data_IF_363015679803
#
_entry.id   IF_363015679803
#
_cell.length_a   1.000
_cell.length_b   1.000
_cell.length_c   1.000
_cell.angle_alpha   90.00
_cell.angle_beta   90.00
_cell.angle_gamma   90.00
#
_symmetry.space_group_name_H-M   'P 1'
#
loop_
_entity.id
_entity.type
_entity.pdbx_description
1 polymer ?
#
# COMPACT_ATOMS: atom_id res chain seq x y z
N UNK A 1 -32.86 26.55 -0.36
CA UNK A 1 -32.23 26.83 -1.30
C UNK A 1 -31.11 25.88 -1.32
N UNK A 2 -30.96 24.92 -1.16
CA UNK A 2 -30.99 23.87 -2.78
C UNK A 2 -29.82 23.79 -2.86
N UNK A 3 -29.06 22.58 -2.35
CA UNK A 3 -27.69 21.95 -3.17
C UNK A 3 -26.74 22.65 -4.25
N UNK A 4 -25.52 23.13 -4.80
CA UNK A 4 -25.10 22.20 -5.59
C UNK A 4 -23.50 21.83 -4.88
N UNK A 5 -23.32 20.49 -4.87
CA UNK A 5 -22.13 19.73 -4.28
C UNK A 5 -21.30 19.15 -5.55
N UNK A 6 -21.13 19.54 -6.57
CA UNK A 6 -20.52 19.81 -8.11
C UNK A 6 -19.38 20.14 -7.59
N UNK A 7 -18.73 19.89 -6.94
CA UNK A 7 -16.78 19.86 -6.82
C UNK A 7 -16.59 18.76 -6.45
N UNK A 8 -16.04 17.79 -6.96
CA UNK A 8 -15.72 16.52 -7.47
C UNK A 8 -14.32 16.68 -6.98
N UNK A 9 -13.85 15.80 -6.56
CA UNK A 9 -12.28 15.50 -5.61
C UNK A 9 -11.69 14.68 -6.50
N UNK A 10 -10.16 14.65 -5.93
CA UNK A 10 -8.74 14.70 -6.73
C UNK A 10 -8.13 13.04 -6.79
N UNK A 11 -8.38 12.63 -7.76
CA UNK A 11 -7.31 11.67 -8.65
C UNK A 11 -7.79 11.36 -10.22
N UNK A 12 -8.83 11.73 -10.77
CA UNK A 12 -9.32 11.09 -12.14
C UNK A 12 -9.38 12.64 -12.95
N UNK A 13 -10.53 13.35 -12.31
CA UNK A 13 -10.23 14.52 -12.74
C UNK A 13 -9.09 15.98 -12.57
N UNK A 14 -8.54 15.90 -11.80
CA UNK A 14 -7.61 16.80 -11.50
C UNK A 14 -6.18 16.82 -12.65
N UNK A 15 -5.82 15.51 -12.68
CA UNK A 15 -4.98 14.99 -14.04
C UNK A 15 -5.40 15.85 -15.31
N UNK A 16 -6.78 15.74 -15.71
CA UNK A 16 -7.38 15.83 -16.81
C UNK A 16 -7.49 17.60 -17.01
N UNK A 17 -7.93 18.22 -15.66
CA UNK A 17 -8.27 19.71 -15.51
C UNK A 17 -6.82 20.35 -15.18
N UNK A 18 -5.75 19.74 -14.80
CA UNK A 18 -4.57 20.14 -14.37
C UNK A 18 -3.62 20.08 -16.31
N UNK A 19 -4.00 19.60 -17.02
CA UNK A 19 -3.96 19.42 -18.47
C UNK A 19 -4.18 20.71 -19.31
N UNK A 20 -5.11 21.29 -18.57
CA UNK A 20 -6.21 21.83 -19.47
C UNK A 20 -6.13 23.62 -18.80
N UNK A 21 -5.27 23.70 -17.38
CA UNK A 21 -5.35 25.40 -17.19
C UNK A 21 -4.27 25.76 -18.09
N UNK A 22 -3.98 27.44 -18.01
CA UNK A 22 -2.90 27.60 -18.80
C UNK A 22 -1.74 28.27 -18.43
N UNK A 23 -1.66 28.26 -16.88
CA UNK A 23 -0.74 28.69 -16.09
C UNK A 23 0.14 27.52 -14.83
N UNK A 24 -0.55 26.29 -14.96
CA UNK A 24 -0.14 24.87 -14.71
C UNK A 24 1.09 25.04 -13.26
N UNK A 25 0.76 25.93 -12.59
CA UNK A 25 1.20 25.63 -11.34
C UNK A 25 1.18 24.43 -9.92
N UNK A 26 0.29 23.26 -10.52
CA UNK A 26 0.54 22.17 -9.79
C UNK A 26 0.73 21.07 -10.85
N UNK A 27 0.85 21.40 -11.85
CA UNK A 27 1.55 20.13 -12.96
C UNK A 27 3.20 20.59 -12.64
N UNK A 28 3.47 21.93 -12.62
CA UNK A 28 4.98 22.63 -12.33
C UNK A 28 5.57 21.90 -10.84
N UNK A 29 4.37 21.49 -9.75
CA UNK A 29 4.70 21.18 -8.81
C UNK A 29 4.83 19.44 -8.44
N UNK A 30 4.68 18.75 -9.52
CA UNK A 30 4.48 17.08 -9.25
C UNK A 30 4.03 16.56 -8.69
N UNK A 31 3.07 17.23 -7.93
CA UNK A 31 1.95 16.59 -6.64
C UNK A 31 0.83 15.50 -7.38
N UNK A 32 0.57 15.29 -8.74
CA UNK A 32 -0.42 14.38 -8.68
C UNK A 32 -0.72 13.42 -10.34
N UNK A 33 0.88 12.85 -10.58
CA UNK A 33 1.09 11.99 -11.43
C UNK A 33 1.11 10.42 -11.30
N UNK A 34 -0.06 10.21 -10.24
CA UNK A 34 0.07 9.40 -9.15
C UNK A 34 0.07 7.94 -10.11
N UNK A 35 -1.36 7.74 -10.93
CA UNK A 35 -1.82 7.04 -11.77
C UNK A 35 -1.71 7.19 -13.02
N UNK A 36 -1.93 5.99 -14.28
CA UNK A 36 -2.15 5.94 -15.54
C UNK A 36 -3.45 5.49 -15.98
N UNK A 37 -4.63 5.97 -16.79
CA UNK A 37 -5.79 5.64 -17.07
C UNK A 37 -5.51 4.39 -17.38
N UNK A 38 -4.49 3.71 -18.32
CA UNK A 38 -4.18 2.36 -18.61
C UNK A 38 -3.95 1.79 -17.54
N UNK A 39 -3.79 2.00 -16.16
CA UNK A 39 -3.19 1.37 -14.83
C UNK A 39 -4.58 0.62 -14.21
N UNK A 40 -5.61 1.84 -13.86
CA UNK A 40 -6.93 2.04 -13.74
C UNK A 40 -7.45 0.66 -14.19
N UNK A 41 -7.86 1.16 -15.52
CA UNK A 41 -8.41 -0.04 -16.33
C UNK A 41 -7.93 -1.46 -16.13
N UNK A 42 -6.77 -1.35 -16.39
CA UNK A 42 -6.16 -2.97 -15.65
C UNK A 42 -6.49 -3.65 -14.71
N UNK A 43 -5.97 -2.54 -13.35
CA UNK A 43 -6.79 -2.60 -12.23
C UNK A 43 -8.13 -3.26 -11.90
N UNK A 44 -9.18 -2.73 -12.24
CA UNK A 44 -10.39 -3.14 -12.70
C UNK A 44 -10.65 -4.32 -13.43
N UNK A 45 -10.36 -4.80 -14.48
CA UNK A 45 -10.26 -5.87 -15.04
C UNK A 45 -9.47 -6.89 -14.31
N UNK A 46 -8.74 -6.36 -13.84
CA UNK A 46 -7.94 -7.94 -13.24
C UNK A 46 -9.11 -8.37 -11.93
N UNK A 47 -9.40 -7.05 -11.11
CA UNK A 47 -10.60 -7.38 -9.82
C UNK A 47 -11.46 -8.57 -10.79
N UNK A 48 -12.19 -7.91 -11.98
CA UNK A 48 -13.41 -8.49 -12.22
C UNK A 48 -13.01 -10.39 -12.64
N UNK A 49 -11.87 -10.48 -13.13
CA UNK A 49 -11.36 -11.73 -13.54
C UNK A 49 -11.22 -12.41 -12.41
N UNK A 50 -10.64 -12.20 -11.27
CA UNK A 50 -9.82 -12.79 -10.16
C UNK A 50 -10.40 -12.94 -9.14
N UNK A 51 -11.89 -11.96 -8.94
CA UNK A 51 -12.61 -12.44 -7.39
C UNK A 51 -13.45 -13.37 -7.37
N UNK A 52 -13.37 -14.37 -8.09
CA UNK A 52 -13.43 -15.46 -7.44
C UNK A 52 -12.36 -16.60 -6.50
N UNK A 53 -11.22 -16.45 -6.71
CA UNK A 53 -10.11 -16.16 -5.61
C UNK A 53 -9.95 -15.93 -4.64
N UNK A 54 -10.69 -14.83 -4.50
CA UNK A 54 -10.48 -14.25 -3.01
C UNK A 54 -10.74 -14.71 -2.03
N UNK A 55 -9.94 -14.60 -0.82
CA UNK A 55 -10.81 -15.66 0.11
C UNK A 55 -10.76 -16.86 0.72
N UNK A 56 -9.65 -17.22 -0.34
CA UNK A 56 -9.56 -18.74 -0.39
C UNK A 56 -8.92 -18.79 1.28
N UNK A 57 -9.34 -20.06 1.70
CA UNK A 57 -8.62 -20.65 2.78
C UNK A 57 -7.01 -20.61 2.77
N UNK A 58 -6.11 -20.18 3.64
CA UNK A 58 -4.97 -20.36 3.71
C UNK A 58 -4.42 -21.28 3.41
N UNK A 59 -3.32 -22.01 2.70
CA UNK A 59 -2.62 -22.97 3.11
C UNK A 59 -2.52 -23.35 4.30
N UNK A 60 -2.78 -25.03 4.38
CA UNK A 60 -1.88 -25.84 5.94
C UNK A 60 -0.88 -25.90 6.00
N UNK A 61 0.11 -25.34 5.37
CA UNK A 61 1.39 -25.07 5.74
C UNK A 61 1.62 -24.01 6.12
N UNK A 62 0.87 -22.58 5.83
CA UNK A 62 0.96 -21.56 6.19
C UNK A 62 0.46 -21.39 8.14
N UNK A 63 -0.64 -21.92 7.63
CA UNK A 63 -1.51 -22.27 9.44
C UNK A 63 -0.39 -22.68 10.57
N UNK A 64 0.08 -23.72 9.86
CA UNK A 64 0.98 -25.20 10.45
C UNK A 64 2.65 -23.91 11.22
N UNK A 65 2.81 -23.42 10.19
CA UNK A 65 4.24 -22.43 10.23
C UNK A 65 4.18 -21.24 11.85
N UNK A 66 2.46 -20.68 11.20
CA UNK A 66 2.28 -20.10 12.65
C UNK A 66 1.74 -20.60 13.69
N UNK A 67 1.22 -21.80 14.00
CA UNK A 67 1.26 -22.77 15.15
C UNK A 67 2.56 -23.21 15.69
N UNK A 68 3.41 -23.61 15.30
CA UNK A 68 4.67 -23.95 15.17
C UNK A 68 5.88 -22.64 15.86
N UNK A 69 5.95 -21.37 15.28
CA UNK A 69 6.69 -20.54 15.36
C UNK A 69 6.11 -19.21 15.32
N UNK A 70 5.08 -18.98 15.80
CA UNK A 70 4.39 -17.11 16.32
C UNK A 70 4.23 -16.99 14.84
N UNK A 71 2.99 -15.70 14.71
CA UNK A 71 2.99 -15.18 13.51
C UNK A 71 4.44 -13.95 13.33
N UNK A 72 4.96 -13.72 14.15
CA UNK A 72 5.84 -12.54 14.14
C UNK A 72 6.96 -12.76 13.42
N UNK A 73 7.46 -14.14 13.75
CA UNK A 73 8.33 -15.00 13.47
C UNK A 73 8.51 -15.48 12.38
N UNK A 74 7.47 -15.66 11.58
CA UNK A 74 7.39 -16.12 10.28
C UNK A 74 7.02 -15.90 9.13
N UNK A 75 5.94 -13.99 9.03
CA UNK A 75 6.13 -13.03 8.78
C UNK A 75 7.32 -12.49 8.32
N UNK A 76 7.02 -12.25 6.81
CA UNK A 76 7.75 -11.65 5.92
C UNK A 76 7.21 -10.90 4.52
N UNK A 77 8.11 -10.46 3.57
CA UNK A 77 7.53 -9.64 2.72
C UNK A 77 7.21 -10.94 1.55
N UNK A 78 6.77 -11.11 1.10
CA UNK A 78 6.08 -11.99 -0.32
C UNK A 78 7.34 -11.74 -1.61
N UNK A 79 7.95 -12.54 -2.10
CA UNK A 79 8.48 -12.28 -3.68
C UNK A 79 7.95 -12.98 -4.23
N UNK A 80 7.74 -14.19 -3.79
CA UNK A 80 6.83 -15.13 -4.98
C UNK A 80 5.66 -14.64 -5.78
N UNK A 81 4.79 -13.89 -4.89
CA UNK A 81 3.93 -13.44 -5.88
C UNK A 81 4.05 -12.42 -7.44
N UNK A 82 5.45 -11.76 -7.45
CA UNK A 82 5.80 -10.93 -8.43
C UNK A 82 6.44 -12.14 -9.30
N UNK A 83 6.25 -13.29 -9.45
CA UNK A 83 7.26 -14.52 -9.94
C UNK A 83 5.85 -14.55 -11.12
N UNK A 84 4.37 -14.54 -10.91
CA UNK A 84 3.40 -14.63 -11.26
C UNK A 84 2.95 -13.55 -12.68
N UNK A 85 3.35 -14.29 -13.53
CA UNK A 85 3.45 -12.96 -15.27
C UNK A 85 1.57 -11.95 -14.85
N UNK A 86 0.36 -12.81 -14.56
CA UNK A 86 -0.16 -12.28 -14.56
C UNK A 86 -0.38 -10.91 -13.56
N UNK A 87 0.16 -11.01 -12.20
CA UNK A 87 -0.20 -10.34 -11.44
C UNK A 87 1.34 -9.06 -11.00
N UNK A 88 2.67 -9.64 -11.75
CA UNK A 88 3.26 -8.62 -11.60
C UNK A 88 3.59 -7.42 -12.35
N UNK A 89 4.17 -5.98 -11.74
CA UNK A 89 4.11 -5.11 -12.72
C UNK A 89 4.30 -5.26 -14.05
N UNK A 90 3.84 -4.49 -15.59
CA UNK A 90 4.15 -4.50 -16.82
C UNK A 90 5.99 -4.39 -16.97
N UNK A 91 6.32 -3.25 -16.51
CA UNK A 91 7.64 -2.74 -16.32
C UNK A 91 8.73 -4.08 -15.94
N UNK A 92 8.24 -4.87 -15.04
CA UNK A 92 8.91 -6.25 -14.44
C UNK A 92 10.30 -6.80 -15.16
N UNK A 93 9.44 -6.97 -16.58
CA UNK A 93 10.62 -7.47 -17.51
C UNK A 93 11.68 -6.90 -18.00
N UNK A 94 11.69 -5.19 -17.52
CA UNK A 94 12.66 -4.61 -18.02
C UNK A 94 13.67 -3.81 -16.70
N UNK A 95 12.63 -3.58 -15.77
CA UNK A 95 13.73 -2.99 -14.40
C UNK A 95 13.17 -4.06 -13.34
N UNK A 96 14.08 -4.50 -12.29
CA UNK A 96 13.72 -5.20 -11.28
C UNK A 96 12.81 -4.01 -10.67
N UNK A 97 11.54 -4.24 -10.02
CA UNK A 97 10.80 -3.13 -9.36
C UNK A 97 11.29 -3.29 -7.96
N UNK A 98 11.73 -4.22 -7.44
CA UNK A 98 12.50 -4.19 -6.08
C UNK A 98 13.51 -4.66 -6.57
N UNK A 99 14.27 -4.86 -4.17
CA UNK A 99 15.32 -5.87 -4.72
C UNK A 99 15.48 -5.81 -2.63
N UNK A 100 15.42 -7.00 -2.32
CA UNK A 100 15.80 -7.40 -1.02
C UNK A 100 16.71 -7.14 -0.35
N UNK A 101 17.07 -6.42 0.58
CA UNK A 101 17.87 -6.09 1.24
C UNK A 101 18.47 -7.04 2.29
N UNK A 102 17.62 -7.57 3.15
CA UNK A 102 18.02 -8.54 4.54
C UNK A 102 17.07 -9.79 4.26
N UNK A 103 16.80 -10.19 5.27
CA UNK A 103 15.97 -11.26 6.04
C UNK A 103 13.91 -10.98 5.39
N UNK A 104 14.10 -10.47 4.36
CA UNK A 104 12.63 -9.93 3.59
C UNK A 104 12.04 -8.85 4.23
N UNK A 105 12.92 -7.84 5.38
CA UNK A 105 12.05 -7.08 6.07
C UNK A 105 12.34 -5.70 5.57
N UNK A 106 13.66 -5.57 4.85
CA UNK A 106 13.82 -4.05 3.91
C UNK A 106 14.02 -4.61 2.85
N UNK A 107 13.37 -3.64 1.87
CA UNK A 107 13.35 -3.53 0.55
C UNK A 107 13.40 -2.38 -0.09
N UNK A 108 14.42 -2.28 -1.52
CA UNK A 108 14.76 -1.07 -2.01
C UNK A 108 13.86 -1.24 -3.30
N UNK A 109 12.58 -0.33 -3.41
CA UNK A 109 12.31 -0.35 -4.52
C UNK A 109 13.17 0.53 -5.64
N UNK A 110 12.29 -0.21 -6.74
CA UNK A 110 13.47 0.26 -8.14
C UNK A 110 14.72 0.53 -7.94
N UNK A 111 15.21 0.07 -8.24
CA UNK A 111 17.09 0.15 -7.36
C UNK A 111 17.79 0.96 -8.67
N UNK A 112 17.53 0.17 -10.10
CA UNK A 112 18.05 0.68 -10.86
C UNK A 112 18.21 2.41 -11.48
N UNK A 113 16.63 2.80 -11.21
CA UNK A 113 16.27 4.41 -11.10
C UNK A 113 16.70 5.20 -10.18
N UNK A 114 17.21 4.14 -8.82
CA UNK A 114 17.65 5.23 -7.54
C UNK A 114 19.47 5.51 -8.42
N UNK A 115 19.92 4.95 -9.59
CA UNK A 115 21.28 5.28 -9.80
C UNK A 115 20.95 6.44 -10.83
N UNK A 116 20.16 6.28 -11.68
CA UNK A 116 20.24 7.39 -12.47
C UNK A 116 19.48 8.49 -12.38
N UNK A 117 19.83 9.40 -12.16
CA UNK A 117 18.71 10.97 -12.03
C UNK A 117 17.93 11.32 -12.60
N UNK A 118 17.80 10.33 -13.37
CA UNK A 118 16.04 10.37 -14.37
C UNK A 118 15.16 10.34 -13.53
N UNK A 119 14.20 11.77 -13.68
CA UNK A 119 13.08 11.68 -12.91
C UNK A 119 12.19 10.62 -13.96
N UNK A 120 11.34 9.91 -12.76
CA UNK A 120 10.18 9.32 -12.90
C UNK A 120 9.24 10.17 -14.11
N UNK A 121 9.36 11.21 -14.19
CA UNK A 121 8.26 12.16 -14.65
C UNK A 121 8.08 12.62 -15.96
N UNK A 122 8.84 12.39 -16.49
CA UNK A 122 9.07 12.41 -18.32
C UNK A 122 8.24 11.36 -19.18
N UNK A 123 7.96 10.62 -18.66
CA UNK A 123 6.90 9.59 -19.40
C UNK A 123 5.68 8.89 -18.62
N UNK A 124 4.85 10.36 -18.84
CA UNK A 124 3.29 9.89 -18.72
C UNK A 124 2.78 8.38 -18.92
N UNK A 125 3.28 7.87 -20.27
CA UNK A 125 2.41 6.15 -20.22
C UNK A 125 3.16 5.33 -19.29
N UNK A 126 4.10 5.30 -18.66
CA UNK A 126 4.45 4.58 -17.21
C UNK A 126 4.11 4.80 -16.00
N UNK A 127 3.34 3.64 -15.64
CA UNK A 127 3.05 3.78 -14.44
C UNK A 127 4.00 2.96 -13.20
N UNK A 128 4.95 3.22 -12.26
CA UNK A 128 5.65 3.14 -11.69
C UNK A 128 5.30 2.16 -10.28
N UNK A 129 3.52 2.12 -9.94
CA UNK A 129 3.49 1.60 -8.90
C UNK A 129 3.44 0.43 -8.69
N UNK A 130 4.66 -0.25 -7.64
CA UNK A 130 4.65 -1.46 -6.81
C UNK A 130 4.11 -1.93 -5.61
N UNK A 131 3.33 -2.67 -5.03
CA UNK A 131 2.57 -3.20 -4.08
C UNK A 131 3.70 -4.47 -3.80
N UNK A 132 3.95 -4.57 -2.42
CA UNK A 132 4.47 -5.63 -1.83
C UNK A 132 3.61 -6.25 -0.60
N UNK A 133 3.36 -7.26 -0.65
CA UNK A 133 2.42 -7.85 0.19
C UNK A 133 2.84 -8.88 1.07
N UNK A 134 2.72 -9.09 2.35
CA UNK A 134 3.54 -10.04 3.56
C UNK A 134 2.83 -11.66 3.03
N UNK A 135 3.94 -12.57 3.89
CA UNK A 135 3.57 -13.95 3.29
C UNK A 135 2.42 -14.50 3.96
N UNK A 136 1.67 -13.84 4.99
CA UNK A 136 0.55 -14.49 5.56
C UNK A 136 -0.90 -13.39 5.89
N UNK A 137 -1.80 -13.99 5.78
CA UNK A 137 -2.96 -12.99 6.25
C UNK A 137 -3.51 -12.59 7.30
N UNK A 138 -3.66 -11.58 7.49
CA UNK A 138 -4.42 -11.53 8.95
C UNK A 138 -6.12 -11.65 8.92
N UNK A 139 -5.81 -12.94 9.61
CA UNK A 139 -7.35 -13.83 10.14
C UNK A 139 -7.79 -13.69 11.81
N UNK A 140 -8.63 -13.67 11.67
CA UNK A 140 -9.10 -13.83 13.57
C UNK A 140 -8.80 -14.61 13.97
N UNK A 141 -9.03 -15.57 13.59
CA UNK A 141 -8.22 -17.37 14.35
C UNK A 141 -6.48 -17.02 14.81
N UNK A 142 -6.01 -16.07 14.04
CA UNK A 142 -4.87 -15.96 14.60
C UNK A 142 -4.21 -14.77 15.81
N UNK A 143 -4.91 -13.59 15.34
CA UNK A 143 -4.88 -12.74 16.55
C UNK A 143 -6.40 -11.76 16.65
N UNK A 144 -6.56 -11.59 17.99
CA UNK A 144 -7.68 -10.00 17.68
C UNK A 144 -7.18 -8.99 17.05
N UNK A 145 -6.12 -8.59 16.79
CA UNK A 145 -5.62 -7.14 16.26
C UNK A 145 -4.29 -7.55 15.33
N UNK A 146 -4.08 -7.08 14.07
CA UNK A 146 -2.94 -7.26 13.46
C UNK A 146 -2.24 -6.18 13.48
N UNK A 147 -1.24 -6.03 13.94
CA UNK A 147 -0.42 -4.87 13.64
C UNK A 147 1.27 -4.76 12.66
N UNK A 148 1.48 -4.12 12.26
CA UNK A 148 3.13 -3.73 11.48
C UNK A 148 3.50 -2.26 11.72
N UNK A 149 4.32 -2.27 11.46
CA UNK A 149 5.45 -0.87 10.97
C UNK A 149 5.77 -0.93 10.11
N UNK A 150 6.06 0.35 8.86
CA UNK A 150 6.76 0.65 8.17
C UNK A 150 7.87 1.71 8.41
N UNK A 151 9.26 1.62 8.28
CA UNK A 151 9.89 2.88 8.32
C UNK A 151 10.34 3.19 7.11
N UNK A 152 10.44 4.32 6.70
CA UNK A 152 10.96 5.11 5.71
C UNK A 152 12.57 5.59 5.78
N UNK A 153 13.33 4.32 5.38
CA UNK A 153 14.87 4.71 5.07
C UNK A 153 15.31 6.07 4.43
N UNK A 154 15.08 6.15 2.92
CA UNK A 154 15.11 6.77 2.38
C UNK A 154 14.36 6.65 1.35
N UNK A 155 13.53 8.21 0.17
CA UNK A 155 13.11 8.17 -0.63
C UNK A 155 13.52 9.44 -1.30
N UNK A 156 13.48 9.34 -2.60
CA UNK A 156 12.96 10.61 -3.27
C UNK A 156 11.84 11.56 -2.83
N UNK A 157 12.40 12.70 -3.13
CA UNK A 157 11.19 13.47 -2.76
C UNK A 157 9.54 13.64 -3.53
N UNK A 158 9.77 12.92 -4.90
CA UNK A 158 8.47 12.90 -5.52
C UNK A 158 7.97 11.41 -5.38
N UNK A 159 8.31 10.56 -4.67
CA UNK A 159 8.03 9.31 -4.40
C UNK A 159 6.62 9.02 -3.61
N UNK A 160 5.47 8.87 -3.75
CA UNK A 160 5.08 8.20 -3.00
C UNK A 160 4.91 6.70 -2.56
N UNK A 161 4.81 6.85 -1.41
CA UNK A 161 4.70 5.53 -1.04
C UNK A 161 3.11 4.93 0.03
N UNK A 162 2.96 3.92 0.34
CA UNK A 162 2.05 4.13 1.06
C UNK A 162 2.04 2.19 1.66
N UNK A 163 0.88 2.65 3.26
CA UNK A 163 0.87 1.41 3.71
C UNK A 163 -0.65 0.82 4.27
N UNK A 164 -0.70 -0.13 4.34
CA UNK A 164 -2.10 -0.71 4.21
C UNK A 164 -2.11 -2.61 4.02
N UNK A 165 -3.14 -2.75 3.51
CA UNK A 165 -3.66 -4.01 3.23
C UNK A 165 -4.15 -4.34 2.43
N UNK A 166 -3.83 -5.54 1.45
CA UNK A 166 -4.36 -6.08 0.33
C UNK A 166 -5.04 -7.24 0.38
N UNK A 167 -6.18 -7.68 0.03
CA UNK A 167 -6.21 -9.48 -0.78
C UNK A 167 -5.18 -10.45 -1.40
N UNK A 168 -5.43 -11.71 -1.51
CA UNK A 168 -4.83 -12.23 -2.92
C UNK A 168 -5.80 -12.40 -3.97
N UNK A 169 -5.82 -12.58 -4.72
CA UNK A 169 -4.95 -11.82 -6.13
C UNK A 169 -5.47 -10.09 -5.68
N UNK A 170 -4.23 -9.44 -6.15
CA UNK A 170 -4.32 -8.24 -6.07
C UNK A 170 -3.80 -7.51 -7.26
N UNK A 171 -4.04 -6.53 -7.90
CA UNK A 171 -2.96 -6.06 -8.98
C UNK A 171 -1.88 -5.15 -8.77
N UNK A 172 -0.92 -6.04 -7.96
CA UNK A 172 0.63 -5.53 -7.53
C UNK A 172 0.98 -4.43 -8.45
N UNK A 173 0.39 -3.63 -9.69
CA UNK A 173 0.85 -2.54 -9.85
C UNK A 173 0.00 -1.13 -9.54
N UNK A 174 -0.45 -1.41 -8.96
CA UNK A 174 -1.48 -0.39 -7.62
C UNK A 174 -1.01 -0.20 -6.59
N UNK A 175 -1.42 0.82 -5.90
CA UNK A 175 -1.42 1.22 -4.59
C UNK A 175 -2.30 0.65 -3.08
N UNK A 176 -2.49 0.47 -2.59
CA UNK A 176 -3.46 -0.28 -1.44
C UNK A 176 -4.11 0.51 -1.29
N UNK A 177 -5.35 0.44 -1.29
CA UNK A 177 -6.28 1.60 -1.02
C UNK A 177 -7.39 2.03 -2.57
N UNK A 178 -6.37 1.29 -3.55
CA UNK A 178 -7.39 2.32 -5.08
C UNK A 178 -8.00 1.41 -5.54
N UNK A 179 -8.14 -0.09 -5.57
CA UNK A 179 -9.10 -1.24 -5.93
C UNK A 179 -9.64 -1.78 -4.85
N UNK A 180 -11.35 -2.59 -5.58
CA UNK A 180 -11.55 -2.86 -4.44
C UNK A 180 -10.66 -3.96 -3.87
N UNK A 181 -11.57 -4.20 -2.49
CA UNK A 181 -10.71 -5.53 -1.44
C UNK A 181 -9.41 -5.07 -1.31
N UNK A 182 -9.03 -3.45 -1.00
CA UNK A 182 -7.90 -2.75 -0.25
C UNK A 182 -8.08 -1.67 0.49
N UNK A 183 -7.15 -1.48 1.42
CA UNK A 183 -7.48 -0.48 2.22
C UNK A 183 -5.80 0.05 2.27
N UNK A 184 -5.55 1.51 2.03
CA UNK A 184 -4.01 2.25 2.09
C UNK A 184 -4.43 3.61 2.73
N UNK A 185 -3.04 4.10 3.30
CA UNK A 185 -2.98 4.98 3.73
C UNK A 185 -1.53 5.68 2.73
N UNK A 186 -1.93 7.21 2.33
CA UNK A 186 -0.79 7.40 1.55
C UNK A 186 0.40 8.75 2.26
N UNK A 187 1.44 8.67 1.21
CA UNK A 187 2.22 9.56 2.01
C UNK A 187 2.45 11.00 1.69
N UNK A 188 1.72 11.27 0.29
CA UNK A 188 1.62 12.58 -0.53
C UNK A 188 1.00 13.17 -0.03
N UNK A 189 -0.24 13.10 0.67
CA UNK A 189 -1.49 13.48 0.87
C UNK A 189 -1.99 13.59 2.22
N UNK A 190 -1.49 12.73 2.45
CA UNK A 190 -1.88 11.88 4.15
C UNK A 190 -3.15 11.29 4.24
N UNK A 191 -4.05 10.99 2.52
CA UNK A 191 -5.57 10.09 2.50
C UNK A 191 -5.71 9.24 3.31
N UNK A 192 -6.82 8.66 3.59
CA UNK A 192 -6.97 6.93 3.34
C UNK A 192 -7.93 6.78 2.46
N UNK A 193 -7.35 5.44 1.73
CA UNK A 193 -8.20 4.91 0.65
C UNK A 193 -8.80 3.28 1.36
N UNK A 194 -9.82 3.69 0.92
CA UNK A 194 -10.85 1.57 1.49
C UNK A 194 -11.77 1.82 0.28
N UNK A 195 -11.07 0.79 -0.68
CA UNK A 195 -11.80 0.25 -2.35
C UNK A 195 -12.07 1.76 -3.04
N UNK A 196 -11.35 2.71 -3.09
CA UNK A 196 -11.39 3.82 -3.58
C UNK A 196 -10.34 4.25 -4.61
N UNK A 197 -10.50 4.65 -5.74
CA UNK A 197 -9.79 4.71 -7.03
C UNK A 197 -9.97 6.00 -7.16
N UNK A 198 -11.07 7.13 -6.32
CA UNK A 198 -11.41 8.61 -6.62
C UNK A 198 -11.04 9.61 -5.87
N UNK A 199 -9.81 9.42 -4.76
CA UNK A 199 -9.02 10.49 -4.55
C UNK A 199 -8.59 10.57 -2.81
N UNK A 200 -9.52 9.05 -2.38
CA UNK A 200 -9.31 9.08 -0.79
C UNK A 200 -10.19 9.74 -0.20
N UNK A 201 -10.08 9.57 1.05
CA UNK A 201 -11.08 10.67 2.26
C UNK A 201 -9.50 10.96 3.36
N UNK A 202 -9.99 12.56 3.45
CA UNK A 202 -9.01 13.35 4.59
C UNK A 202 -8.72 12.67 5.61
N UNK A 203 -7.61 12.07 6.48
CA UNK A 203 -7.14 11.50 7.40
C UNK A 203 -5.98 11.68 8.27
N UNK A 204 -5.50 12.07 7.81
CA UNK A 204 -3.60 12.26 8.36
C UNK A 204 -2.84 13.53 7.93
N UNK A 205 -1.69 13.78 8.50
CA UNK A 205 -0.56 14.69 7.74
C UNK A 205 -0.04 13.24 6.83
N UNK A 206 0.35 14.37 5.76
CA UNK A 206 1.84 13.48 4.88
C UNK A 206 2.63 12.51 5.84
N UNK A 207 3.54 12.24 5.42
CA UNK A 207 5.01 11.60 5.56
C UNK A 207 5.88 11.13 4.77
N UNK A 208 6.86 10.83 4.65
CA UNK A 208 8.35 10.26 4.27
C UNK A 208 9.45 9.99 5.02
N UNK A 209 10.90 10.41 4.26
CA UNK A 209 11.88 10.25 5.04
C UNK A 209 12.03 10.43 6.87
N UNK A 210 12.65 9.22 7.21
CA UNK A 210 12.73 9.24 8.69
C UNK A 210 11.53 8.86 9.56
N UNK A 211 10.36 8.80 8.63
CA UNK A 211 9.03 8.37 9.31
C UNK A 211 8.83 6.78 9.63
N UNK A 212 7.73 6.65 10.37
CA UNK A 212 7.40 5.35 10.92
C UNK A 212 5.71 5.04 10.78
N UNK A 213 5.53 4.66 10.13
CA UNK A 213 4.00 4.67 9.82
C UNK A 213 3.62 3.20 10.43
N UNK A 214 2.85 3.26 10.83
CA UNK A 214 2.24 1.98 11.48
C UNK A 214 0.24 1.52 10.87
N UNK A 215 -0.11 0.37 10.54
CA UNK A 215 -1.28 -0.21 10.43
C UNK A 215 -2.00 -1.35 10.97
N UNK A 216 -2.93 -0.88 11.84
CA UNK A 216 -3.58 -1.84 12.75
C UNK A 216 -4.87 -2.06 12.19
N UNK A 217 -5.27 -3.72 12.42
CA UNK A 217 -6.71 -4.20 11.37
C UNK A 217 -6.57 -5.33 12.23
N UNK A 218 -8.22 -5.23 13.09
CA UNK A 218 -9.15 -6.11 13.80
C UNK A 218 -10.17 -6.76 13.12
N UNK A 219 -9.66 -8.37 12.32
CA UNK A 219 -10.27 -9.18 11.24
C UNK A 219 -12.01 -9.37 11.90
N UNK A 220 -12.46 -9.39 13.18
CA UNK A 220 -13.72 -9.64 13.58
C UNK A 220 -14.67 -8.86 13.65
N UNK A 221 -14.07 -7.25 13.28
CA UNK A 221 -14.85 -6.01 13.72
C UNK A 221 -14.81 -5.37 11.97
N UNK A 222 -13.70 -5.56 11.81
CA UNK A 222 -13.29 -4.62 10.42
C UNK A 222 -13.11 -3.38 10.49
N UNK A 223 -12.43 -3.07 11.55
CA UNK A 223 -11.29 -2.07 12.79
C UNK A 223 -10.32 -1.60 11.56
N UNK A 224 -10.01 -0.33 11.16
CA UNK A 224 -8.79 0.26 10.42
C UNK A 224 -8.19 0.99 11.56
N UNK A 225 -7.01 1.41 11.87
CA UNK A 225 -6.36 2.54 12.17
C UNK A 225 -5.09 2.50 11.46
N UNK A 226 -4.42 3.89 11.39
CA UNK A 226 -3.19 3.90 11.40
C UNK A 226 -2.58 4.49 12.45
N UNK A 227 -0.95 4.55 12.58
CA UNK A 227 -0.02 5.48 13.66
C UNK A 227 1.03 5.89 12.70
N UNK A 228 0.96 6.96 13.36
CA UNK A 228 2.62 7.92 12.53
C UNK A 228 3.47 8.47 13.31
N UNK A 229 4.63 7.90 13.95
CA UNK A 229 5.88 7.88 14.87
C UNK A 229 5.48 7.90 16.10
N UNK A 230 4.89 7.30 16.58
CA UNK A 230 4.54 6.09 17.78
C UNK A 230 3.15 6.54 18.56
N UNK A 231 2.35 7.51 17.46
CA UNK A 231 0.81 8.11 17.47
C UNK A 231 -0.11 8.04 17.22
N UNK A 232 -1.05 7.17 17.37
CA UNK A 232 -2.12 7.27 16.35
C UNK A 232 -2.89 8.13 15.63
N UNK A 233 -2.80 7.78 14.29
CA UNK A 233 -3.65 9.07 14.01
C UNK A 233 -5.38 9.33 13.81
N UNK A 234 -6.20 8.03 13.92
CA UNK A 234 -7.08 8.41 14.11
C UNK A 234 -7.71 6.67 13.77
N UNK A 235 -8.98 6.52 14.25
CA UNK A 235 -9.72 5.91 13.34
C UNK A 235 -9.54 5.67 11.56
N UNK A 236 -9.31 4.69 10.98
CA UNK A 236 -9.41 5.11 9.96
C UNK A 236 -10.65 4.55 8.75
N UNK A 237 -11.37 3.49 9.49
CA UNK A 237 -12.57 3.07 9.15
C UNK A 237 -12.67 2.15 10.40
N UNK A 238 -13.89 2.17 10.49
CA UNK A 238 -14.88 1.31 11.52
C UNK A 238 -15.24 0.09 11.14
N UNK A 239 -15.85 -0.55 9.51
CA UNK A 239 -16.22 -1.32 9.17
C UNK A 239 -15.87 -1.84 7.92
N UNK A 240 -14.47 -2.19 7.48
CA UNK A 240 -13.94 -2.74 6.33
C UNK A 240 -14.59 -3.81 6.17
N UNK A 241 -14.19 -4.46 4.68
CA UNK A 241 -14.68 -5.88 4.59
C UNK A 241 -13.98 -6.94 5.61
N UNK A 242 -14.52 -7.90 5.69
CA UNK A 242 -13.41 -8.64 6.68
C UNK A 242 -13.17 -9.93 5.83
N UNK A 243 -12.49 -9.59 4.82
CA UNK A 243 -11.61 -10.18 3.83
C UNK A 243 -10.02 -10.89 4.22
N UNK A 244 -10.05 -12.11 3.84
CA UNK A 244 -7.68 -12.50 3.71
C UNK A 244 -7.17 -11.10 3.58
N UNK A 245 -6.92 -10.33 4.43
CA UNK A 245 -5.96 -9.35 4.15
C UNK A 245 -4.58 -9.64 4.45
N UNK A 246 -3.91 -9.41 3.60
CA UNK A 246 -2.29 -9.50 3.81
C UNK A 246 -1.88 -8.12 4.00
N UNK A 247 -1.04 -7.71 5.42
CA UNK A 247 -0.45 -6.37 5.00
C UNK A 247 0.97 -6.39 3.71
N UNK A 248 0.43 -5.10 3.23
CA UNK A 248 1.18 -4.42 2.08
C UNK A 248 1.54 -2.72 2.25
N UNK A 249 2.99 -3.00 1.38
CA UNK A 249 3.48 -1.91 1.46
C UNK A 249 3.82 -1.31 -0.40
N UNK A 250 3.77 -0.25 -0.66
CA UNK A 250 3.80 0.51 -1.97
C UNK A 250 4.56 1.13 -2.35
N UNK A 251 5.36 1.61 -3.09
CA UNK A 251 5.89 2.94 -4.14
C UNK A 251 5.57 2.78 -5.47
N UNK A 252 5.49 4.22 -5.48
CA UNK A 252 5.57 5.14 -7.30
C UNK A 252 7.39 5.08 -7.56
N UNK A 253 8.33 4.96 -7.22
CA UNK A 253 9.18 5.57 -7.40
C UNK A 253 10.18 5.24 -6.35
N UNK A 254 11.63 5.07 -6.46
CA UNK A 254 12.81 4.89 -5.69
C UNK A 254 12.43 4.90 -4.22
N UNK A 255 12.67 4.13 -3.33
CA UNK A 255 12.40 4.05 -2.01
C UNK A 255 13.29 3.06 -1.64
N UNK A 256 13.96 3.32 -0.32
CA UNK A 256 14.49 1.91 0.50
C UNK A 256 13.54 1.76 2.00
N UNK A 257 13.04 1.17 2.42
CA UNK A 257 11.81 1.13 3.56
C UNK A 257 12.06 -0.50 4.24
N UNK A 258 11.88 0.05 5.47
CA UNK A 258 12.07 -1.42 6.67
C UNK A 258 10.79 -1.70 6.92
N UNK A 259 10.32 -2.85 7.04
CA UNK A 259 9.06 -3.68 7.41
C UNK A 259 9.40 -4.08 8.95
N UNK A 260 8.45 -4.17 9.78
CA UNK A 260 8.42 -4.47 11.30
C UNK A 260 6.98 -5.28 11.10
N UNK A 261 6.87 -6.81 11.45
CA UNK A 261 6.01 -7.30 11.75
C UNK A 261 5.73 -7.68 13.22
N UNK A 262 6.42 -7.16 14.00
CA UNK A 262 6.30 -7.64 15.08
C UNK A 262 7.93 -8.44 15.63
N UNK A 263 9.36 -8.57 14.56
CA UNK A 263 10.25 -8.88 15.12
C UNK A 263 11.19 -8.14 16.53
N UNK A 264 10.64 -6.66 15.86
CA UNK A 264 11.39 -5.43 16.64
C UNK A 264 10.42 -5.21 17.71
N UNK A 265 10.41 -4.24 18.94
CA UNK A 265 9.91 -3.55 19.40
C UNK A 265 9.37 -2.43 18.56
N UNK A 266 7.60 -2.28 18.41
CA UNK A 266 7.22 -1.49 17.35
C UNK A 266 7.29 0.05 18.28
N UNK A 267 7.49 0.84 17.12
CA UNK A 267 6.91 2.37 18.11
C UNK A 267 5.83 2.77 18.49
N UNK A 268 5.14 2.45 18.12
CA UNK A 268 3.57 2.79 18.74
C UNK A 268 3.40 1.33 19.94
N UNK A 269 3.08 2.14 21.08
CA UNK A 269 2.93 0.97 22.43
C UNK A 269 1.45 0.46 22.37
N UNK A 270 1.39 -0.72 21.06
CA UNK A 270 0.22 -1.34 21.40
C UNK A 270 -0.12 -1.83 22.84
N UNK A 271 -1.02 -1.50 23.30
CA UNK A 271 -1.84 -2.18 24.99
C UNK A 271 -0.86 -3.51 25.04
N UNK A 272 -1.37 -3.66 26.48
CA UNK A 272 -0.78 -5.01 27.01
C UNK A 272 -1.58 -5.94 26.45
N UNK A 273 -2.38 -6.39 25.85
CA UNK A 273 -2.97 -7.09 24.36
C UNK A 273 -2.43 -7.53 23.67
N UNK A 274 -1.16 -6.97 23.36
CA UNK A 274 -0.65 -7.40 21.77
C UNK A 274 0.49 -8.42 22.25
N UNK A 275 0.45 -10.01 21.78
CA UNK A 275 1.48 -10.96 21.79
C UNK A 275 1.86 -11.24 20.57
N UNK A 276 3.95 -11.32 20.36
CA UNK A 276 3.89 -11.24 18.99
C UNK A 276 3.59 -13.11 18.95
#
# INVERSE_FOLDING_TARGET
MSNDFDQEPPSYNHALQASLEPDNQVNALGRFRDATIASFERGELFIQAFRSQLDQPAPDTLVQQIREHGLSQVMHLDQDTHKNQLFKHPLATRYAPFQMLDDNNTVRFWPALAATHATPLDDDTVDWDVTLQASHPFLASYAKLHYFEMKVEDSRPETVLSIGMTTRPYPLFRMPGWNRYSVGYHSDDGCKFLDDATGGQDYGPSWGNGDTVGCGYEPETGHVFFTLNGFMVGTAFSSAARNAYYASIAADGPATVHVNFGKEPFLYSIGPEWKP
#
